data_IF_617934959474
#
_entry.id   IF_617934959474
#
_cell.length_a   1.000
_cell.length_b   1.000
_cell.length_c   1.000
_cell.angle_alpha   90.00
_cell.angle_beta   90.00
_cell.angle_gamma   90.00
#
_symmetry.space_group_name_H-M   'P 1'
#
loop_
_entity.id
_entity.type
_entity.pdbx_description
1 polymer ?
#
# COMPACT_ATOMS: atom_id res chain seq x y z
N UNK A 1 8.82 1.78 -15.99
CA UNK A 1 8.12 1.59 -17.41
C UNK A 1 7.82 3.56 -17.71
N UNK A 2 7.16 3.87 -16.74
CA UNK A 2 6.92 5.32 -17.06
C UNK A 2 7.80 6.37 -16.92
N UNK A 3 9.09 6.19 -16.29
CA UNK A 3 10.01 7.06 -16.18
C UNK A 3 10.18 7.77 -15.10
N UNK A 4 9.54 7.36 -14.14
CA UNK A 4 9.46 7.86 -12.62
C UNK A 4 10.09 6.63 -11.68
N UNK A 5 11.01 7.27 -11.23
CA UNK A 5 12.07 6.90 -9.71
C UNK A 5 11.30 6.94 -8.59
N UNK A 6 10.74 6.28 -7.86
CA UNK A 6 9.63 6.38 -6.85
C UNK A 6 10.82 5.22 -5.97
N UNK A 7 10.35 6.36 -4.42
CA UNK A 7 10.87 5.48 -3.21
C UNK A 7 9.15 5.33 -2.90
N UNK A 8 9.26 3.76 -1.87
CA UNK A 8 8.22 3.83 -1.16
C UNK A 8 8.30 4.04 0.24
N UNK A 9 7.53 4.77 1.18
CA UNK A 9 7.85 4.60 2.52
C UNK A 9 6.53 3.91 3.46
N UNK A 10 7.05 2.68 3.35
CA UNK A 10 5.99 1.52 3.55
C UNK A 10 6.07 1.29 5.48
N UNK A 11 7.02 1.86 6.05
CA UNK A 11 7.16 1.78 7.18
C UNK A 11 6.53 3.58 8.18
N UNK A 12 5.88 2.89 8.91
CA UNK A 12 6.04 4.44 9.99
C UNK A 12 6.28 4.12 11.37
N UNK A 13 7.40 5.19 11.75
CA UNK A 13 8.10 5.11 13.02
C UNK A 13 7.12 5.81 14.50
N UNK A 14 7.43 6.04 14.83
CA UNK A 14 7.27 6.86 16.23
C UNK A 14 7.43 8.46 16.12
N UNK A 15 8.84 8.60 15.51
CA UNK A 15 9.21 9.49 15.30
C UNK A 15 8.75 10.63 13.94
N UNK A 16 8.00 9.61 12.77
CA UNK A 16 7.00 10.25 11.83
C UNK A 16 5.46 10.58 12.23
N UNK A 17 5.14 10.13 13.53
CA UNK A 17 3.91 10.74 14.32
C UNK A 17 3.89 11.76 15.05
N UNK A 18 5.41 11.91 15.43
CA UNK A 18 5.74 13.33 16.59
C UNK A 18 5.89 14.42 15.13
N UNK A 19 6.54 14.27 14.12
CA UNK A 19 6.74 15.05 12.88
C UNK A 19 5.20 15.58 12.57
N UNK A 20 4.77 14.36 12.07
CA UNK A 20 3.26 14.53 11.78
C UNK A 20 2.36 15.59 12.99
N UNK A 21 2.42 15.22 14.51
CA UNK A 21 1.55 15.98 15.23
C UNK A 21 2.13 17.30 15.65
N UNK A 22 3.01 17.73 14.81
CA UNK A 22 4.58 18.78 14.90
C UNK A 22 3.76 19.77 13.83
N UNK A 23 3.35 19.32 12.67
CA UNK A 23 3.04 20.32 11.65
C UNK A 23 1.65 20.25 10.90
N UNK A 24 0.60 19.23 11.25
CA UNK A 24 -0.72 18.81 11.34
C UNK A 24 -1.54 19.19 12.62
N UNK A 25 -2.73 19.69 12.27
CA UNK A 25 -3.36 19.75 13.78
C UNK A 25 -4.13 18.64 14.12
N UNK A 26 -3.52 18.27 15.41
CA UNK A 26 -3.84 17.55 16.09
C UNK A 26 -5.11 16.80 16.46
N UNK A 27 -6.17 17.73 16.27
CA UNK A 27 -7.85 17.48 15.59
C UNK A 27 -7.73 17.06 13.76
N UNK A 28 -6.92 16.84 13.20
CA UNK A 28 -7.14 16.09 11.92
C UNK A 28 -7.22 14.83 12.46
N UNK A 29 -7.34 14.01 11.46
CA UNK A 29 -7.74 12.41 11.59
C UNK A 29 -6.11 12.25 11.35
N UNK A 30 -6.14 10.90 12.46
CA UNK A 30 -4.80 9.91 12.06
C UNK A 30 -4.25 9.68 11.32
N UNK A 31 -4.75 9.09 9.99
CA UNK A 31 -4.16 9.34 9.05
C UNK A 31 -3.08 10.19 8.22
N UNK A 32 -4.13 11.31 8.70
CA UNK A 32 -3.70 12.59 7.95
C UNK A 32 -1.86 12.66 8.68
N UNK A 33 -1.73 12.86 9.90
CA UNK A 33 -0.74 13.00 10.83
C UNK A 33 0.30 11.81 10.54
N UNK A 34 -0.19 10.54 10.28
CA UNK A 34 0.78 9.30 9.57
C UNK A 34 1.68 9.98 8.30
N UNK A 35 0.75 10.44 7.14
CA UNK A 35 0.98 10.63 5.86
C UNK A 35 2.02 11.60 6.00
N UNK A 36 1.28 12.96 6.33
CA UNK A 36 2.25 14.11 6.41
C UNK A 36 3.74 13.71 7.33
N UNK A 37 3.03 13.27 8.65
CA UNK A 37 4.62 13.28 9.11
C UNK A 37 5.81 12.20 8.47
N UNK A 38 4.99 10.76 8.06
CA UNK A 38 5.85 10.56 7.24
C UNK A 38 6.77 10.89 5.97
N UNK A 39 5.90 11.81 5.54
CA UNK A 39 6.27 12.23 4.15
C UNK A 39 7.46 13.64 4.43
N UNK A 40 7.22 14.20 5.65
CA UNK A 40 8.17 15.55 6.06
C UNK A 40 9.05 14.93 6.17
N UNK A 41 9.36 14.12 7.27
CA UNK A 41 10.31 13.16 8.27
C UNK A 41 11.26 12.67 7.61
N UNK A 42 10.77 12.16 6.12
CA UNK A 42 12.01 11.64 5.02
C UNK A 42 12.91 13.11 4.58
N UNK A 43 12.40 14.01 4.44
CA UNK A 43 13.01 15.21 3.81
C UNK A 43 14.01 15.78 5.31
N UNK A 44 13.57 15.46 6.29
CA UNK A 44 14.01 16.20 7.91
C UNK A 44 15.03 15.24 8.34
N UNK A 45 15.06 13.98 7.84
CA UNK A 45 16.10 12.80 8.50
C UNK A 45 17.17 12.84 6.83
N UNK A 46 17.34 13.61 5.86
CA UNK A 46 17.70 13.57 4.93
C UNK A 46 17.28 11.98 4.21
N UNK A 47 16.57 11.48 4.16
CA UNK A 47 16.31 10.27 3.43
C UNK A 47 15.62 11.00 1.95
N UNK A 48 15.51 11.46 1.42
CA UNK A 48 14.76 12.43 0.80
C UNK A 48 15.80 13.62 0.05
N UNK A 49 16.39 13.78 -1.23
CA UNK A 49 16.72 14.79 -1.67
C UNK A 49 15.80 16.14 -1.86
N UNK A 50 15.48 17.33 -1.00
CA UNK A 50 14.23 18.16 -1.57
C UNK A 50 14.76 18.65 -2.90
N UNK A 51 15.88 19.10 -3.43
CA UNK A 51 15.54 19.84 -4.73
C UNK A 51 15.70 18.63 -6.21
N UNK A 52 15.67 17.72 -5.70
CA UNK A 52 15.88 16.58 -6.97
C UNK A 52 14.84 15.63 -6.28
N UNK A 53 13.76 15.62 -5.26
CA UNK A 53 12.29 14.92 -5.29
C UNK A 53 11.05 15.89 -5.26
N UNK A 54 9.90 14.81 -5.49
CA UNK A 54 8.48 15.24 -5.47
C UNK A 54 7.80 14.44 -4.41
N UNK A 55 6.94 14.64 -3.69
CA UNK A 55 6.15 13.84 -2.99
C UNK A 55 4.48 13.80 -3.66
N UNK A 56 4.47 12.40 -3.82
CA UNK A 56 2.78 11.69 -4.36
C UNK A 56 2.15 11.73 -3.43
N UNK A 57 0.60 11.90 -3.36
CA UNK A 57 0.08 11.64 -2.36
C UNK A 57 -1.76 11.56 -2.99
N UNK A 58 -2.71 10.17 -2.58
CA UNK A 58 -4.02 10.11 -3.26
C UNK A 58 -4.42 11.77 -2.59
N UNK A 59 -5.58 11.84 -3.42
CA UNK A 59 -6.55 12.89 -2.98
C UNK A 59 -7.79 12.40 -3.34
N UNK A 60 -9.23 12.28 -2.57
CA UNK A 60 -10.40 11.31 -3.10
C UNK A 60 -11.36 12.23 -3.09
N UNK A 61 -11.39 13.64 -2.55
CA UNK A 61 -13.19 13.91 -2.75
C UNK A 61 -13.90 13.94 -1.56
N UNK A 62 -14.76 14.70 -1.79
CA UNK A 62 -15.93 14.36 -1.11
C UNK A 62 -15.83 15.33 0.63
N UNK A 63 -16.53 14.37 0.97
CA UNK A 63 -16.67 14.79 2.62
C UNK A 63 -14.93 14.42 3.32
N UNK A 64 -14.64 13.25 3.11
CA UNK A 64 -13.17 12.75 4.23
C UNK A 64 -12.49 13.68 3.90
N UNK A 65 -11.51 13.67 4.40
CA UNK A 65 -10.39 15.14 4.94
C UNK A 65 -9.16 14.51 3.99
N UNK A 66 -9.24 13.17 3.60
CA UNK A 66 -8.28 12.74 2.68
C UNK A 66 -8.55 13.78 1.22
N UNK A 67 -9.41 14.24 1.17
CA UNK A 67 -9.51 15.86 -0.28
C UNK A 67 -8.60 16.60 0.11
N UNK A 68 -8.41 16.95 1.53
CA UNK A 68 -7.51 18.02 1.55
C UNK A 68 -5.88 17.45 2.22
N UNK A 69 -5.93 16.77 1.90
CA UNK A 69 -4.31 15.86 2.49
C UNK A 69 -3.37 16.59 1.75
N UNK A 70 -3.16 16.91 0.07
CA UNK A 70 -2.29 17.53 -0.27
C UNK A 70 -1.80 18.69 0.08
N UNK A 71 -2.97 19.56 0.31
CA UNK A 71 -3.11 20.97 1.17
C UNK A 71 -2.14 20.68 2.47
N UNK A 72 -2.75 20.11 3.41
CA UNK A 72 -2.08 19.89 4.92
C UNK A 72 -0.49 19.45 4.12
N UNK A 73 -0.10 18.28 3.52
CA UNK A 73 1.38 18.19 3.10
C UNK A 73 2.00 19.44 2.91
N UNK A 74 1.72 20.33 1.82
CA UNK A 74 2.14 21.13 1.09
C UNK A 74 2.71 22.71 2.38
N UNK A 75 1.38 22.95 3.22
CA UNK A 75 1.88 23.43 4.61
C UNK A 75 2.84 22.66 5.23
N UNK A 76 2.69 21.17 5.91
CA UNK A 76 3.49 21.12 6.77
C UNK A 76 4.80 21.23 6.10
N UNK A 77 5.25 20.72 4.70
CA UNK A 77 6.23 20.74 4.51
C UNK A 77 7.05 22.07 4.13
N UNK A 78 5.89 23.14 3.98
CA UNK A 78 6.30 24.69 3.93
C UNK A 78 7.08 25.27 5.18
N UNK A 79 6.06 24.63 6.59
CA UNK A 79 6.60 25.01 7.72
C UNK A 79 7.76 24.44 8.34
N UNK A 80 7.72 23.22 7.78
CA UNK A 80 9.46 22.23 8.14
C UNK A 80 10.46 22.54 7.10
N UNK A 81 10.70 23.95 6.25
CA UNK A 81 11.36 24.64 5.68
C UNK A 81 11.94 24.20 4.37
N UNK A 82 10.60 23.44 3.83
CA UNK A 82 10.78 22.78 2.27
C UNK A 82 9.91 23.10 1.35
N UNK A 83 9.65 24.50 1.21
CA UNK A 83 8.49 24.67 0.24
C UNK A 83 8.98 24.76 -1.03
N UNK A 84 9.83 24.40 -1.53
CA UNK A 84 10.30 24.11 -3.06
C UNK A 84 9.71 22.71 -3.61
N UNK A 85 9.22 21.44 -2.51
CA UNK A 85 9.13 20.39 -2.42
C UNK A 85 8.32 20.01 -3.35
N UNK A 86 7.44 19.90 -4.91
CA UNK A 86 6.81 19.99 -5.42
C UNK A 86 5.81 18.65 -4.77
N UNK A 87 4.26 18.95 -4.41
CA UNK A 87 3.24 17.98 -4.53
C UNK A 87 2.13 17.27 -5.63
N UNK A 88 2.32 16.51 -5.21
CA UNK A 88 1.69 15.41 -6.61
C UNK A 88 0.56 15.22 -6.15
N UNK A 89 -1.00 15.26 -6.53
CA UNK A 89 -2.18 14.87 -5.68
C UNK A 89 -2.80 14.47 -6.67
N UNK A 90 -2.08 12.91 -6.62
CA UNK A 90 -3.16 11.68 -7.50
C UNK A 90 -4.77 11.82 -7.28
N UNK A 91 -5.02 12.25 -8.18
CA UNK A 91 -7.11 12.13 -8.00
C UNK A 91 -7.98 11.48 -8.86
N UNK A 92 -8.65 10.78 -9.24
CA UNK A 92 -9.38 10.21 -9.92
C UNK A 92 -10.54 11.70 -10.52
N UNK A 93 -10.39 12.30 -9.70
CA UNK A 93 -11.75 13.82 -10.20
C UNK A 93 -10.56 14.78 -11.03
N UNK A 94 -9.88 15.06 -10.70
CA UNK A 94 -8.84 15.72 -11.54
C UNK A 94 -8.85 17.47 -10.63
N UNK A 95 -8.76 16.89 -9.49
CA UNK A 95 -9.03 18.37 -8.43
C UNK A 95 -7.56 19.09 -8.83
N UNK A 96 -6.38 18.97 -9.47
CA UNK A 96 -5.19 19.78 -9.55
C UNK A 96 -4.66 19.17 -10.33
N UNK A 97 -4.37 20.15 -11.47
CA UNK A 97 -3.11 19.96 -12.37
C UNK A 97 -1.86 19.51 -11.71
N UNK A 98 -1.22 18.67 -12.02
CA UNK A 98 0.04 18.17 -11.56
C UNK A 98 0.93 18.41 -12.67
N UNK A 99 2.09 19.40 -12.62
CA UNK A 99 3.05 19.82 -13.48
C UNK A 99 4.07 18.92 -13.68
N UNK A 100 4.16 18.07 -15.44
CA UNK A 100 5.61 16.76 -14.80
C UNK A 100 4.93 15.28 -14.37
N UNK A 101 3.76 15.45 -14.04
CA UNK A 101 2.80 13.90 -13.71
C UNK A 101 1.69 13.91 -14.44
N UNK A 102 1.32 12.79 -15.10
CA UNK A 102 0.28 12.74 -16.22
C UNK A 102 -0.22 11.15 -15.65
N UNK A 103 -1.59 11.46 -15.15
CA UNK A 103 -2.35 10.15 -15.01
C UNK A 103 -2.80 9.45 -16.46
N UNK A 104 -2.00 9.03 -17.50
CA UNK A 104 -2.48 8.45 -18.63
C UNK A 104 -3.23 7.04 -18.53
N UNK A 105 -4.41 6.90 -19.57
CA UNK A 105 -4.85 5.64 -19.59
C UNK A 105 -4.04 4.48 -19.39
N UNK A 106 -2.87 4.11 -19.80
CA UNK A 106 -1.87 3.36 -19.30
C UNK A 106 -1.41 3.19 -17.77
N UNK A 107 -1.34 3.91 -17.53
CA UNK A 107 -0.68 3.54 -16.35
C UNK A 107 -2.15 3.62 -15.24
N UNK A 108 -3.06 4.07 -15.36
CA UNK A 108 -4.61 3.46 -15.10
C UNK A 108 -4.70 2.29 -14.60
N UNK A 109 -4.79 1.61 -15.98
CA UNK A 109 -5.17 0.14 -16.53
C UNK A 109 -3.91 -0.64 -15.59
N UNK A 110 -2.85 -0.02 -15.61
CA UNK A 110 -1.52 -0.76 -14.66
C UNK A 110 -2.00 -0.67 -13.23
N UNK A 111 -2.21 0.58 -13.12
CA UNK A 111 -2.78 0.80 -11.40
C UNK A 111 -3.91 -0.46 -10.86
N UNK A 112 -4.92 -0.61 -11.77
CA UNK A 112 -6.23 -1.43 -11.21
C UNK A 112 -5.58 -3.10 -11.30
N UNK A 113 -4.56 -3.02 -12.63
CA UNK A 113 -3.95 -4.52 -12.29
C UNK A 113 -3.18 -4.86 -11.07
N UNK A 114 -2.85 -3.78 -10.56
CA UNK A 114 -1.40 -3.75 -9.39
C UNK A 114 -2.19 -4.02 -8.58
N UNK A 115 -3.05 -3.17 -8.14
CA UNK A 115 -4.53 -3.71 -7.00
C UNK A 115 -5.43 -4.88 -6.72
N UNK A 116 -5.57 -5.34 -7.99
CA UNK A 116 -6.11 -6.79 -7.92
C UNK A 116 -4.80 -7.72 -7.69
N UNK A 117 -4.10 -7.45 -8.17
CA UNK A 117 -2.61 -8.74 -7.83
C UNK A 117 -2.46 -8.26 -6.07
N UNK A 118 -2.48 -7.25 -5.33
CA UNK A 118 -2.01 -6.68 -4.42
C UNK A 118 -3.32 -7.45 -3.35
N UNK A 119 -4.52 -7.38 -3.78
CA UNK A 119 -5.67 -7.61 -3.31
C UNK A 119 -5.66 -9.69 -3.27
N UNK A 120 -5.03 -9.84 -4.19
CA UNK A 120 -5.50 -11.21 -4.82
C UNK A 120 -4.30 -12.01 -3.71
N UNK A 121 -2.59 -11.57 -3.98
CA UNK A 121 -1.68 -12.08 -2.85
C UNK A 121 -2.07 -12.06 -1.66
N UNK A 122 -2.68 -10.59 -1.10
CA UNK A 122 -3.19 -10.70 0.56
C UNK A 122 -4.25 -11.84 1.08
N UNK A 123 -4.76 -11.98 0.44
CA UNK A 123 -6.22 -12.82 0.48
C UNK A 123 -5.88 -13.93 0.46
N UNK A 124 -5.23 -14.71 -0.63
CA UNK A 124 -4.21 -16.01 -0.14
C UNK A 124 -3.47 -16.38 0.88
N UNK A 125 -2.83 -15.31 1.08
CA UNK A 125 -1.29 -15.16 2.00
C UNK A 125 -2.82 -15.53 3.57
N UNK A 126 -3.77 -14.48 3.94
CA UNK A 126 -4.27 -14.65 5.40
C UNK A 126 -5.16 -16.13 5.24
N UNK A 127 -5.56 -16.50 3.86
CA UNK A 127 -6.40 -17.61 4.05
C UNK A 127 -5.55 -19.09 4.39
N UNK A 128 -4.39 -19.32 4.29
CA UNK A 128 -3.59 -20.25 4.09
C UNK A 128 -2.25 -20.09 5.19
N UNK A 129 -1.88 -19.05 5.59
CA UNK A 129 -1.34 -18.99 6.40
C UNK A 129 -1.61 -19.13 7.84
N UNK A 130 -2.83 -19.21 8.17
CA UNK A 130 -2.49 -19.91 9.64
C UNK A 130 -2.85 -21.92 9.91
N UNK A 131 -2.96 -22.34 8.52
CA UNK A 131 -3.02 -23.34 9.00
C UNK A 131 -1.40 -23.81 7.99
N UNK A 132 -0.70 -22.99 7.82
CA UNK A 132 0.80 -23.86 6.54
C UNK A 132 1.05 -24.70 7.54
N UNK A 133 2.07 -26.04 7.22
CA UNK A 133 2.57 -26.70 7.82
C UNK A 133 3.83 -26.46 8.46
N UNK A 134 4.51 -25.71 7.38
CA UNK A 134 5.91 -25.64 7.67
C UNK A 134 5.55 -23.80 7.94
N UNK A 135 6.07 -23.52 9.15
CA UNK A 135 6.28 -21.94 10.06
C UNK A 135 6.22 -21.11 8.74
N UNK A 136 6.16 -20.13 8.44
CA UNK A 136 6.53 -19.57 7.52
C UNK A 136 6.59 -19.83 5.54
N UNK A 137 6.39 -20.76 5.54
CA UNK A 137 6.11 -21.47 4.06
C UNK A 137 5.14 -19.81 3.47
N UNK A 138 3.84 -20.12 3.66
CA UNK A 138 3.30 -18.94 3.26
C UNK A 138 3.77 -18.01 3.18
N UNK A 139 4.11 -17.00 3.86
CA UNK A 139 5.15 -15.66 3.83
C UNK A 139 6.28 -15.84 2.68
N UNK A 140 6.82 -17.03 2.62
CA UNK A 140 7.85 -17.10 1.77
C UNK A 140 7.80 -17.35 0.45
N UNK A 141 6.52 -18.14 0.08
CA UNK A 141 5.63 -17.75 -1.10
C UNK A 141 4.93 -16.80 -1.39
N UNK A 142 4.21 -15.68 -0.47
CA UNK A 142 4.03 -14.49 -0.76
C UNK A 142 5.14 -13.61 -1.22
N UNK A 143 6.45 -13.96 -0.58
CA UNK A 143 7.45 -12.78 -0.87
C UNK A 143 7.68 -13.44 -2.83
N UNK A 144 7.82 -14.32 -2.92
CA UNK A 144 7.90 -15.04 -4.18
C UNK A 144 7.58 -14.12 -4.85
N UNK A 145 5.80 -14.54 -4.77
CA UNK A 145 4.72 -14.00 -5.91
C UNK A 145 5.04 -12.36 -5.97
N UNK A 146 5.25 -11.87 -4.79
CA UNK A 146 5.38 -10.42 -5.29
C UNK A 146 6.20 -9.95 -5.79
N UNK A 147 7.67 -10.49 -5.29
CA UNK A 147 8.30 -10.04 -6.78
C UNK A 147 8.06 -10.56 -7.92
N UNK A 148 7.62 -11.24 -8.40
CA UNK A 148 7.09 -11.55 -9.52
C UNK A 148 6.32 -10.73 -10.01
N UNK A 149 5.11 -10.25 -9.72
CA UNK A 149 4.12 -9.58 -9.86
C UNK A 149 4.83 -7.96 -10.20
N UNK A 150 5.89 -7.80 -8.87
CA UNK A 150 6.12 -6.41 -9.15
C UNK A 150 7.50 -6.33 -10.42
N UNK A 151 8.24 -7.50 -10.99
CA UNK A 151 8.97 -7.64 -12.23
C UNK A 151 8.24 -7.40 -13.69
N UNK A 152 6.89 -8.05 -13.59
CA UNK A 152 5.95 -7.91 -14.60
C UNK A 152 5.57 -6.62 -14.92
N UNK A 153 5.29 -5.27 -13.93
CA UNK A 153 4.86 -4.12 -13.89
C UNK A 153 6.27 -3.42 -14.25
N UNK A 154 7.39 -3.77 -13.82
CA UNK A 154 8.54 -3.23 -14.24
C UNK A 154 9.31 -3.28 -15.14
N UNK A 155 9.44 -4.74 -15.75
CA UNK A 155 10.10 -5.07 -16.88
C UNK A 155 9.09 -5.30 -18.21
N UNK A 156 7.90 -5.09 -18.12
CA UNK A 156 7.50 -4.88 -19.01
C UNK A 156 7.31 -6.34 -19.35
N UNK A 157 6.51 -6.89 -18.39
CA UNK A 157 6.56 -8.63 -18.39
C UNK A 157 7.50 -9.74 -18.48
N UNK A 158 8.50 -8.94 -18.42
CA UNK A 158 9.48 -10.29 -18.20
C UNK A 158 10.13 -9.88 -16.32
N UNK A 159 9.58 -11.49 -16.50
CA UNK A 159 10.75 -11.39 -14.73
C UNK A 159 11.91 -12.17 -14.46
N UNK A 160 12.82 -11.26 -13.97
CA UNK A 160 13.91 -11.93 -13.54
C UNK A 160 13.94 -12.55 -13.22
N UNK A 161 12.87 -12.74 -11.63
CA UNK A 161 13.06 -14.04 -11.02
C UNK A 161 12.55 -15.57 -11.86
N UNK A 162 12.27 -15.54 -12.62
CA UNK A 162 11.85 -16.43 -13.37
C UNK A 162 12.63 -16.77 -14.69
N UNK A 163 13.33 -15.79 -14.86
CA UNK A 163 13.72 -15.57 -16.09
C UNK A 163 13.23 -15.95 -17.86
N UNK A 164 12.13 -15.59 -17.29
CA UNK A 164 11.39 -15.78 -18.82
C UNK A 164 10.37 -14.30 -18.27
N UNK A 165 8.97 -14.17 -20.27
CA UNK A 165 8.17 -13.50 -19.78
C UNK A 165 6.92 -14.09 -19.73
N UNK A 166 6.26 -13.54 -18.73
CA UNK A 166 4.56 -13.83 -18.00
C UNK A 166 3.64 -12.85 -18.49
N UNK A 167 2.69 -13.19 -18.58
CA UNK A 167 1.22 -12.62 -18.55
C UNK A 167 0.60 -12.20 -17.48
N UNK A 168 -0.33 -11.11 -17.78
CA UNK A 168 -1.15 -11.21 -16.45
C UNK A 168 -1.88 -12.40 -15.62
N UNK A 169 -2.96 -12.77 -16.90
CA UNK A 169 -3.75 -14.34 -16.70
C UNK A 169 -2.55 -15.14 -16.00
N UNK A 170 -1.45 -15.58 -16.45
CA UNK A 170 -0.55 -16.29 -16.26
C UNK A 170 0.04 -16.39 -14.43
N UNK A 171 -0.17 -14.85 -14.15
CA UNK A 171 0.36 -14.91 -12.96
C UNK A 171 -0.83 -15.31 -11.92
N UNK A 172 -2.00 -14.86 -12.51
CA UNK A 172 -3.23 -15.02 -11.31
C UNK A 172 -3.53 -16.26 -11.57
N UNK A 173 -3.54 -17.35 -12.31
CA UNK A 173 -3.40 -18.64 -12.50
C UNK A 173 -2.60 -19.62 -11.54
N UNK A 174 -1.62 -19.69 -11.88
CA UNK A 174 -0.24 -19.60 -11.25
C UNK A 174 0.33 -19.33 -9.66
N UNK A 175 -0.41 -18.30 -9.66
CA UNK A 175 -0.32 -17.76 -8.09
C UNK A 175 -1.17 -18.30 -6.83
N UNK A 176 -2.74 -18.18 -7.74
CA UNK A 176 -3.39 -19.37 -6.71
C UNK A 176 -3.10 -20.66 -6.87
N UNK A 177 -2.49 -21.26 -8.20
CA UNK A 177 -2.53 -23.26 -7.86
C UNK A 177 -0.97 -22.96 -6.77
N UNK A 178 -0.37 -21.95 -6.43
CA UNK A 178 1.17 -22.65 -5.89
C UNK A 178 0.50 -22.43 -4.64
N UNK A 179 -0.57 -21.58 -4.16
CA UNK A 179 -0.96 -21.37 -2.79
C UNK A 179 -1.76 -22.37 -2.84
N UNK A 180 -2.46 -23.20 -3.42
CA UNK A 180 -3.50 -24.40 -3.67
C UNK A 180 -2.73 -25.61 -3.24
N UNK A 181 -1.20 -25.35 -3.65
CA UNK A 181 -0.43 -26.55 -3.62
C UNK A 181 0.49 -26.75 -2.78
N UNK A 182 0.32 -25.47 -1.00
CA UNK A 182 1.14 -25.36 -0.23
C UNK A 182 0.26 -26.16 1.12
N UNK A 183 1.31 -26.78 0.96
CA UNK A 183 0.94 -28.14 2.50
C UNK A 183 0.19 -27.33 3.60
N UNK A 184 -1.25 -27.83 3.89
CA UNK A 184 -1.36 -27.40 5.25
C UNK A 184 -1.93 -28.33 6.70
N UNK A 185 -1.95 -28.03 7.53
CA UNK A 185 -2.14 -28.83 8.46
C UNK A 185 -3.55 -29.41 8.19
N UNK A 186 -3.95 -30.39 8.46
CA UNK A 186 -5.26 -31.25 9.04
C UNK A 186 -6.17 -30.99 10.04
N UNK A 187 -6.59 -29.10 10.30
CA UNK A 187 -6.99 -29.13 11.41
C UNK A 187 -8.55 -28.30 11.00
N UNK A 188 -9.15 -28.29 12.03
CA UNK A 188 -10.54 -27.22 11.88
C UNK A 188 -10.63 -26.19 11.41
N UNK A 189 -11.31 -25.15 10.37
CA UNK A 189 -11.62 -24.49 10.68
C UNK A 189 -11.31 -23.50 11.42
N UNK A 190 -10.36 -22.41 11.60
CA UNK A 190 -10.65 -21.49 12.63
C UNK A 190 -11.72 -20.20 12.95
N UNK A 191 -12.23 -19.81 13.83
CA UNK A 191 -13.12 -18.51 13.46
C UNK A 191 -12.37 -16.96 12.96
N UNK A 192 -13.21 -17.31 11.92
CA UNK A 192 -13.12 -15.69 11.26
C UNK A 192 -13.29 -14.14 11.56
N UNK A 193 -11.77 -13.60 11.78
CA UNK A 193 -12.32 -12.30 12.28
C UNK A 193 -12.55 -11.21 11.07
N UNK A 194 -13.41 -10.48 10.58
CA UNK A 194 -13.32 -9.03 10.23
C UNK A 194 -12.35 -8.21 10.17
N UNK A 195 -11.55 -7.62 9.62
CA UNK A 195 -10.47 -6.48 10.23
C UNK A 195 -11.20 -5.45 9.04
N UNK A 196 -11.95 -4.40 9.87
CA UNK A 196 -12.88 -3.05 9.30
C UNK A 196 -12.59 -2.20 9.75
N UNK A 197 -13.02 -1.11 9.71
CA UNK A 197 -12.44 0.30 10.21
C UNK A 197 -11.66 1.38 8.75
N UNK A 198 -11.02 2.51 9.32
CA UNK A 198 -10.38 3.62 8.44
C UNK A 198 -9.38 2.86 7.56
N UNK A 199 -9.13 3.03 5.87
CA UNK A 199 -8.87 2.36 4.77
C UNK A 199 -7.16 2.56 5.24
N UNK A 200 -6.45 3.87 5.41
CA UNK A 200 -4.96 3.46 5.84
C UNK A 200 -4.70 3.04 7.23
N UNK A 201 -5.31 2.90 8.09
CA UNK A 201 -4.80 1.85 9.36
C UNK A 201 -5.06 0.78 9.08
N UNK A 202 -6.32 0.17 8.39
CA UNK A 202 -6.74 -0.99 8.00
C UNK A 202 -5.74 -1.78 7.53
N UNK A 203 -4.87 -1.56 6.94
CA UNK A 203 -3.51 -1.94 5.72
C UNK A 203 -2.72 -1.75 6.29
N UNK A 204 -2.48 -0.72 7.07
CA UNK A 204 -1.04 -0.50 7.25
C UNK A 204 -0.29 -0.49 8.77
N UNK A 205 0.22 -1.91 8.61
CA UNK A 205 0.42 -2.69 10.12
C UNK A 205 1.00 -1.88 11.38
N UNK A 206 1.91 -0.83 11.39
CA UNK A 206 2.22 -0.24 11.98
C UNK A 206 1.69 0.80 12.79
N UNK A 207 0.48 1.26 11.73
CA UNK A 207 -0.58 2.32 12.35
C UNK A 207 -1.81 1.47 13.50
N UNK A 208 -1.39 0.25 12.62
CA UNK A 208 -2.71 -0.70 13.29
C UNK A 208 -2.26 -1.66 14.34
N UNK A 209 -1.20 -1.72 15.19
CA UNK A 209 -0.80 -2.28 15.93
C UNK A 209 -0.23 -3.88 15.49
N UNK A 210 0.36 -4.31 14.23
CA UNK A 210 0.12 -5.14 13.58
C UNK A 210 -1.37 -6.11 14.36
N UNK A 211 -2.30 -5.91 13.90
CA UNK A 211 -3.69 -6.35 14.19
C UNK A 211 -3.95 -8.03 13.65
N UNK A 212 -3.26 -8.25 12.44
CA UNK A 212 -3.24 -9.63 11.76
C UNK A 212 -2.72 -10.73 12.80
N UNK A 213 -1.56 -10.00 12.76
CA UNK A 213 -0.33 -10.88 14.14
C UNK A 213 -1.19 -11.43 15.17
N UNK A 214 -1.96 -10.23 15.71
CA UNK A 214 -2.90 -10.71 16.98
C UNK A 214 -3.52 -11.54 16.54
N UNK A 215 -4.77 -11.18 15.60
CA UNK A 215 -5.69 -12.68 15.60
C UNK A 215 -5.46 -13.75 15.31
N UNK A 216 -4.18 -13.98 14.08
CA UNK A 216 -3.54 -14.95 14.42
C UNK A 216 -2.87 -15.75 15.30
N UNK A 217 -1.82 -15.18 16.18
CA UNK A 217 -1.72 -15.89 17.27
C UNK A 217 -2.81 -16.21 18.60
N UNK A 218 -4.67 -15.12 18.22
CA UNK A 218 -4.97 -16.04 18.81
C UNK A 218 -6.18 -17.27 18.13
N UNK A 219 -5.24 -18.03 17.25
CA UNK A 219 -5.76 -19.23 16.70
C UNK A 219 -6.95 -18.82 15.79
N UNK A 220 -7.03 -17.63 15.45
CA UNK A 220 -8.53 -17.13 14.16
C UNK A 220 -7.56 -16.93 12.81
N UNK A 221 -8.25 -16.91 11.68
CA UNK A 221 -7.99 -16.97 10.71
C UNK A 221 -8.65 -15.09 10.68
N UNK A 222 -7.42 -14.53 9.98
CA UNK A 222 -8.10 -12.60 10.00
C UNK A 222 -8.32 -12.58 8.18
N UNK A 223 -9.26 -12.08 8.05
CA UNK A 223 -10.07 -11.68 6.94
C UNK A 223 -10.11 -10.09 6.96
N UNK A 224 -9.67 -9.50 5.53
CA UNK A 224 -9.14 -7.93 5.45
C UNK A 224 -9.89 -8.06 3.88
N UNK A 225 -10.67 -7.26 4.55
CA UNK A 225 -11.40 -6.98 2.60
C UNK A 225 -10.34 -5.79 2.06
N UNK A 226 -10.61 -6.62 1.09
CA UNK A 226 -8.85 -5.93 -0.68
C UNK A 226 -9.43 -4.45 -0.43
N UNK A 227 -8.46 -3.50 -1.11
CA UNK A 227 -8.70 -2.08 -1.47
C UNK A 227 -10.02 -2.26 -2.45
N UNK A 228 -9.79 -2.84 -4.10
CA UNK A 228 -10.82 -3.03 -4.70
C UNK A 228 -11.79 -3.18 -4.53
N UNK A 229 -12.23 -4.07 -3.27
CA UNK A 229 -13.78 -4.16 -2.86
C UNK A 229 -14.52 -2.99 -2.16
N UNK A 230 -13.16 -2.24 -1.72
CA UNK A 230 -13.64 -0.44 -1.34
C UNK A 230 -13.96 0.42 -2.10
N UNK A 231 -13.62 0.71 -3.62
CA UNK A 231 -13.66 0.56 -4.44
C UNK A 231 -15.37 0.39 -5.17
N UNK A 232 -15.27 -0.84 -5.28
CA UNK A 232 -16.29 -1.33 -5.41
C UNK A 232 -17.38 -1.69 -5.08
N UNK A 233 -17.47 -1.19 -3.64
CA UNK A 233 -18.81 -1.03 -3.04
C UNK A 233 -19.77 -0.27 -3.12
N UNK A 234 -20.99 -0.12 -3.67
CA UNK A 234 -22.36 0.82 -4.10
C UNK A 234 -22.12 1.72 -3.20
N UNK A 235 -21.75 2.92 -3.56
CA UNK A 235 -22.31 4.08 -3.12
C UNK A 235 -23.99 4.05 -3.46
#
# INVERSE_FOLDING_TARGET
>A
RFGYRVQLLDRTTPEDVEVGLKYVNNDACYPAILVVGQLVNAFLTGGADPANSSVAITQTGGMCRATNYAGLLRKGLADAGFPQVPVVAVSAQGFEENPGFTLGPALVHRGIQALVLGDLLQTVLLRVRPYEREPGAAQALYRRWDAICQDFFTHNGYSPTLGRRVGYGWIIDHLVAAFDALPLRDVPRRPRVGLVGEILVKFHPDANNHVVDVVEGEDCEAVLPGILQFFLMPL
#
